data_IF_306290456197
#
_entry.id   IF_306290456197
#
_cell.length_a   1.000
_cell.length_b   1.000
_cell.length_c   1.000
_cell.angle_alpha   90.00
_cell.angle_beta   90.00
_cell.angle_gamma   90.00
#
_symmetry.space_group_name_H-M   'P 1'
#
loop_
_entity.id
_entity.type
_entity.pdbx_description
1 polymer ?
#
# COMPACT_ATOMS: atom_id res chain seq x y z
N UNK A 1 53.03 9.18 -20.55
CA UNK A 1 51.55 10.04 -20.52
C UNK A 1 50.53 8.65 -20.06
N UNK A 2 50.11 8.41 -19.29
CA UNK A 2 49.24 6.99 -18.59
C UNK A 2 49.43 5.53 -18.70
N UNK A 3 50.18 5.11 -17.51
CA UNK A 3 50.21 4.08 -17.32
C UNK A 3 49.58 3.02 -16.57
N UNK A 4 48.19 3.90 -16.14
CA UNK A 4 47.13 3.87 -15.33
C UNK A 4 45.71 3.03 -15.66
N UNK A 5 45.84 2.26 -16.76
CA UNK A 5 44.32 1.86 -17.63
C UNK A 5 44.50 0.16 -17.51
N UNK A 6 45.48 -0.50 -17.12
CA UNK A 6 45.90 -1.68 -17.27
C UNK A 6 45.97 -2.37 -15.94
N UNK A 7 45.38 -1.50 -14.69
CA UNK A 7 45.52 -2.60 -13.59
C UNK A 7 43.72 -2.76 -12.95
N UNK A 8 43.10 -2.66 -13.52
CA UNK A 8 41.77 -2.83 -13.61
C UNK A 8 41.29 -4.33 -14.36
N UNK A 9 41.96 -4.71 -15.21
CA UNK A 9 41.37 -5.68 -16.00
C UNK A 9 42.24 -7.13 -15.73
N UNK A 10 42.68 -7.04 -14.54
CA UNK A 10 43.42 -8.72 -14.24
C UNK A 10 43.20 -8.40 -12.96
N UNK A 11 41.97 -9.34 -12.12
CA UNK A 11 42.40 -10.24 -11.65
C UNK A 11 40.82 -11.18 -11.52
N UNK A 12 41.31 -12.53 -12.12
CA UNK A 12 40.48 -13.51 -12.02
C UNK A 12 40.72 -14.51 -11.08
N UNK A 13 39.96 -14.49 -9.65
CA UNK A 13 39.43 -16.01 -8.92
C UNK A 13 38.73 -16.22 -8.72
N UNK A 14 38.79 -17.77 -9.57
CA UNK A 14 37.48 -18.55 -9.71
C UNK A 14 37.56 -19.17 -8.13
N UNK A 15 36.15 -19.06 -7.67
CA UNK A 15 35.50 -20.61 -6.96
C UNK A 15 35.57 -20.50 -5.40
N UNK A 16 34.60 -19.90 -4.46
CA UNK A 16 34.52 -20.42 -3.53
C UNK A 16 33.12 -20.36 -3.11
N UNK A 17 32.15 -21.08 -2.96
CA UNK A 17 30.71 -20.97 -2.69
C UNK A 17 30.51 -20.18 -1.54
N UNK A 18 29.08 -19.60 -1.57
CA UNK A 18 28.84 -18.31 -0.82
C UNK A 18 27.33 -18.63 -1.61
N UNK A 19 26.49 -19.73 -1.48
CA UNK A 19 24.69 -19.31 -1.68
C UNK A 19 24.19 -17.99 -0.83
N UNK A 20 22.79 -18.28 -1.29
CA UNK A 20 21.91 -17.14 -0.84
C UNK A 20 22.21 -15.88 -1.37
N UNK A 21 21.36 -15.01 -1.71
CA UNK A 21 19.61 -15.28 -2.34
C UNK A 21 19.23 -14.55 -3.34
N UNK A 22 18.74 -15.50 -4.39
CA UNK A 22 17.99 -15.37 -5.36
C UNK A 22 16.89 -15.07 -5.07
N UNK A 23 16.45 -13.60 -4.56
CA UNK A 23 15.32 -13.37 -4.24
C UNK A 23 14.59 -12.45 -5.60
N UNK A 24 13.94 -13.60 -6.03
CA UNK A 24 13.29 -13.45 -7.39
C UNK A 24 12.00 -12.29 -6.90
N UNK A 25 12.66 -10.71 -7.36
CA UNK A 25 11.48 -9.40 -7.29
C UNK A 25 11.20 -9.47 -8.56
N UNK A 26 9.29 -9.73 -8.40
CA UNK A 26 8.35 -9.50 -9.94
C UNK A 26 8.68 -7.43 -9.51
N UNK A 27 9.36 -6.77 -11.11
CA UNK A 27 9.18 -5.75 -10.79
C UNK A 27 8.37 -5.59 -11.76
N UNK A 28 7.85 -4.25 -11.23
CA UNK A 28 6.72 -3.82 -11.81
C UNK A 28 6.90 -2.66 -12.34
N UNK A 29 6.71 -1.63 -13.71
CA UNK A 29 7.40 -0.50 -14.24
C UNK A 29 6.43 0.01 -14.41
N UNK A 30 6.87 0.85 -13.93
CA UNK A 30 4.92 1.85 -13.80
C UNK A 30 6.33 3.15 -14.37
N UNK A 31 6.32 3.27 -15.78
CA UNK A 31 6.97 4.28 -16.67
C UNK A 31 8.38 4.47 -16.50
N UNK A 32 9.08 4.86 -16.36
CA UNK A 32 10.49 4.75 -15.69
C UNK A 32 10.90 4.56 -14.04
N UNK A 33 9.76 4.24 -13.40
CA UNK A 33 9.81 3.65 -11.86
C UNK A 33 9.55 2.20 -11.76
N UNK A 34 11.05 1.64 -11.30
CA UNK A 34 10.97 0.12 -11.48
C UNK A 34 10.92 -0.16 -9.90
N UNK A 35 9.50 -0.76 -9.61
CA UNK A 35 9.15 -1.15 -8.07
C UNK A 35 9.68 -2.54 -7.89
N UNK A 36 10.14 -2.39 -7.06
CA UNK A 36 10.65 -4.02 -6.86
C UNK A 36 9.48 -4.19 -5.80
N UNK A 37 8.51 -5.28 -6.10
CA UNK A 37 7.78 -6.19 -5.41
C UNK A 37 8.31 -7.75 -4.55
N UNK A 38 8.24 -7.60 -3.85
CA UNK A 38 9.19 -8.54 -2.77
C UNK A 38 8.01 -9.20 -2.00
N UNK A 39 7.40 -10.06 -1.45
CA UNK A 39 6.64 -10.95 -0.50
C UNK A 39 6.55 -10.17 0.77
N UNK A 40 7.78 -9.45 1.40
CA UNK A 40 7.86 -8.92 2.49
C UNK A 40 7.00 -7.67 2.56
N UNK A 41 7.03 -6.82 1.23
CA UNK A 41 7.07 -5.49 1.10
C UNK A 41 5.38 -5.83 0.54
N UNK A 42 5.01 -7.30 -0.06
CA UNK A 42 3.27 -6.82 0.01
C UNK A 42 2.69 -7.19 1.33
N UNK A 43 3.53 -8.15 2.11
CA UNK A 43 2.77 -8.30 3.41
C UNK A 43 2.27 -7.15 4.08
N UNK A 44 4.11 -6.53 4.26
CA UNK A 44 3.85 -4.83 4.98
C UNK A 44 2.57 -3.76 4.72
N UNK A 45 2.43 -3.64 3.10
CA UNK A 45 1.39 -3.20 2.15
C UNK A 45 0.18 -3.73 2.93
N UNK A 46 -0.31 -4.80 2.80
CA UNK A 46 -1.26 -5.69 3.58
C UNK A 46 -1.66 -5.35 5.17
N UNK A 47 -0.68 -5.42 5.80
CA UNK A 47 -0.74 -4.44 7.13
C UNK A 47 -1.25 -2.84 7.08
N UNK A 48 -0.72 -2.17 6.26
CA UNK A 48 -1.07 -1.04 6.68
C UNK A 48 -2.56 -0.60 5.62
N UNK A 49 -2.71 -1.46 5.04
CA UNK A 49 -4.26 -1.69 4.07
C UNK A 49 -5.24 -2.12 5.64
N UNK A 50 -4.91 -2.54 5.94
CA UNK A 50 -5.83 -3.23 7.05
C UNK A 50 -5.93 -2.40 8.09
N UNK A 51 -4.66 -1.72 8.98
CA UNK A 51 -4.79 -0.42 9.58
C UNK A 51 -5.59 0.32 9.07
N UNK A 52 -5.47 1.10 7.77
CA UNK A 52 -6.07 1.76 7.33
C UNK A 52 -7.98 1.67 7.19
N UNK A 53 -8.34 0.41 6.74
CA UNK A 53 -9.64 -0.14 6.89
C UNK A 53 -10.16 0.00 7.69
N UNK A 54 -9.23 0.01 9.61
CA UNK A 54 -10.06 -0.23 10.31
C UNK A 54 -10.13 1.58 10.90
N UNK A 55 -9.14 2.52 10.68
CA UNK A 55 -9.07 3.95 10.88
C UNK A 55 -10.44 4.49 10.02
N UNK A 56 -10.84 3.92 8.73
CA UNK A 56 -11.78 4.15 7.34
C UNK A 56 -13.52 3.67 8.35
N UNK A 57 -13.52 2.29 8.99
CA UNK A 57 -14.15 2.03 9.63
C UNK A 57 -14.85 2.66 10.88
N UNK A 58 -13.99 2.92 11.91
CA UNK A 58 -13.90 3.65 12.94
C UNK A 58 -14.38 5.36 12.95
N UNK A 59 -14.06 5.77 11.63
CA UNK A 59 -14.60 7.31 11.26
C UNK A 59 -16.02 7.16 10.62
N UNK A 60 -16.16 6.44 9.89
CA UNK A 60 -17.74 6.00 9.40
C UNK A 60 -18.30 5.76 10.47
N UNK A 61 -18.13 4.76 11.58
CA UNK A 61 -18.87 4.89 12.70
C UNK A 61 -18.78 6.40 13.66
N UNK A 62 -18.15 7.12 13.82
CA UNK A 62 -17.75 8.32 14.44
C UNK A 62 -19.09 9.31 13.78
N UNK A 63 -19.09 9.16 12.33
CA UNK A 63 -20.10 10.21 11.69
C UNK A 63 -21.58 9.87 11.74
N UNK A 64 -21.44 8.36 11.65
CA UNK A 64 -23.03 8.00 12.43
C UNK A 64 -23.84 7.89 13.51
N UNK A 65 -22.88 8.45 14.45
CA UNK A 65 -22.97 8.31 15.48
C UNK A 65 -23.52 9.65 16.19
N UNK A 66 -23.37 10.74 14.47
CA UNK A 66 -23.66 11.85 15.08
C UNK A 66 -25.06 12.12 14.95
N UNK A 67 -26.23 12.36 15.89
CA UNK A 67 -27.78 12.33 15.43
C UNK A 67 -28.10 13.45 14.56
N UNK A 68 -28.97 13.22 13.62
CA UNK A 68 -28.78 14.68 12.87
C UNK A 68 -30.25 15.63 13.44
N UNK A 69 -30.77 15.33 14.34
CA UNK A 69 -30.92 16.25 14.88
C UNK A 69 -29.56 17.41 16.07
N UNK A 70 -29.25 17.00 16.33
CA UNK A 70 -27.75 17.72 16.72
C UNK A 70 -27.40 18.87 15.73
N UNK A 71 -27.56 18.54 14.47
CA UNK A 71 -27.37 19.91 13.12
C UNK A 71 -28.47 20.38 12.91
N UNK A 72 -28.96 21.66 14.46
CA UNK A 72 -29.47 22.54 14.73
C UNK A 72 -28.85 23.62 14.21
N UNK A 73 -28.89 24.15 12.81
CA UNK A 73 -28.50 25.44 12.02
C UNK A 73 -29.49 26.41 12.32
N UNK A 74 -29.27 27.35 12.90
CA UNK A 74 -30.46 28.89 12.39
C UNK A 74 -30.35 28.78 10.94
N UNK A 75 -29.95 28.24 10.30
CA UNK A 75 -29.51 28.53 8.74
C UNK A 75 -30.66 27.07 8.03
N UNK A 76 -31.30 27.16 7.34
CA UNK A 76 -31.73 25.71 6.24
C UNK A 76 -30.41 25.39 5.18
N UNK A 77 -29.64 26.56 4.32
CA UNK A 77 -28.57 26.24 3.59
C UNK A 77 -27.70 25.64 4.57
N UNK A 78 -27.33 26.19 5.36
CA UNK A 78 -26.50 25.29 6.39
C UNK A 78 -26.53 23.84 7.25
N UNK A 79 -27.57 23.71 7.50
CA UNK A 79 -28.38 22.43 7.59
C UNK A 79 -28.50 21.46 6.56
N UNK A 80 -28.47 22.16 4.69
CA UNK A 80 -28.52 20.90 4.18
C UNK A 80 -27.11 21.12 3.59
N UNK A 81 -26.06 21.89 4.06
CA UNK A 81 -25.12 21.42 3.61
C UNK A 81 -24.29 20.41 4.31
N UNK A 82 -24.61 20.50 5.86
CA UNK A 82 -24.12 19.88 6.93
C UNK A 82 -24.07 18.08 6.25
N UNK A 83 -25.76 18.22 6.29
CA UNK A 83 -26.23 17.02 5.95
C UNK A 83 -25.41 16.13 4.92
N UNK A 84 -25.36 16.94 3.48
CA UNK A 84 -24.88 16.45 2.22
C UNK A 84 -23.51 16.16 2.74
N UNK A 85 -22.18 16.95 3.29
CA UNK A 85 -20.97 16.79 4.03
C UNK A 85 -21.05 15.36 4.92
N UNK A 86 -22.31 15.22 5.65
CA UNK A 86 -22.14 14.14 6.38
C UNK A 86 -22.17 12.54 5.73
N UNK A 87 -23.29 12.79 4.58
CA UNK A 87 -23.53 11.69 3.74
C UNK A 87 -22.05 11.48 2.85
N UNK A 88 -21.55 12.34 2.43
CA UNK A 88 -20.41 12.23 1.23
C UNK A 88 -19.30 11.56 2.00
N UNK A 89 -18.82 12.10 3.69
CA UNK A 89 -17.99 11.37 4.53
C UNK A 89 -18.45 9.78 4.13
N UNK A 90 -19.46 9.48 4.65
CA UNK A 90 -19.56 8.35 5.34
C UNK A 90 -19.48 7.43 3.99
N UNK A 91 -20.41 8.01 2.76
CA UNK A 91 -20.38 7.22 1.38
C UNK A 91 -18.07 6.98 1.00
N UNK A 92 -17.91 7.65 1.38
CA UNK A 92 -16.55 8.20 0.96
C UNK A 92 -15.19 7.16 2.19
N UNK A 93 -15.55 7.25 3.06
CA UNK A 93 -15.21 6.39 4.32
C UNK A 93 -15.28 4.88 4.15
N UNK A 94 -17.01 4.24 4.29
CA UNK A 94 -17.09 3.07 3.78
C UNK A 94 -16.43 2.42 2.13
N UNK A 95 -16.82 3.61 1.46
CA UNK A 95 -15.96 3.27 0.27
C UNK A 95 -14.37 3.12 0.34
N UNK A 96 -13.73 3.54 1.08
CA UNK A 96 -12.14 2.88 1.20
C UNK A 96 -12.18 2.20 2.27
N UNK A 97 -12.40 1.92 2.85
CA UNK A 97 -12.87 0.80 3.91
C UNK A 97 -12.99 -0.90 3.04
N UNK A 98 -14.00 -0.74 2.08
CA UNK A 98 -14.32 -1.68 0.84
C UNK A 98 -13.10 -2.08 -0.05
N UNK A 99 -12.42 -1.19 -0.63
CA UNK A 99 -11.16 -0.64 -0.89
C UNK A 99 -9.98 -1.16 -0.69
N UNK A 100 -9.71 -0.92 0.59
CA UNK A 100 -8.99 -1.41 1.65
C UNK A 100 -8.92 -2.47 1.91
N UNK A 101 -9.79 -3.09 2.09
CA UNK A 101 -10.01 -4.81 2.54
C UNK A 101 -9.57 -5.48 0.90
N UNK A 102 -10.09 -5.27 -0.09
CA UNK A 102 -9.97 -5.87 -1.17
C UNK A 102 -8.63 -5.47 -1.21
N UNK A 103 -7.44 -4.32 -1.05
CA UNK A 103 -6.20 -4.13 -1.75
C UNK A 103 -5.28 -4.90 -0.47
N UNK A 104 -6.18 -5.36 1.13
CA UNK A 104 -5.42 -6.52 2.00
C UNK A 104 -5.60 -7.60 1.22
N UNK A 105 -6.63 -8.17 0.79
CA UNK A 105 -6.62 -9.22 -0.22
C UNK A 105 -5.77 -10.09 -1.27
N UNK A 106 -5.78 -8.67 -2.04
CA UNK A 106 -4.91 -8.57 -3.15
C UNK A 106 -3.36 -8.89 -2.92
N UNK A 107 -3.32 -7.91 -1.99
CA UNK A 107 -1.61 -8.24 -1.43
C UNK A 107 -1.29 -9.48 -0.51
N UNK A 108 -1.78 -10.07 0.21
CA UNK A 108 -2.07 -11.56 0.68
C UNK A 108 -1.24 -12.42 -0.68
N UNK A 109 -2.40 -12.07 -1.81
CA UNK A 109 -2.53 -13.54 -2.39
C UNK A 109 -1.15 -13.29 -3.27
N UNK A 110 -0.80 -11.93 -3.19
CA UNK A 110 0.53 -11.29 -3.89
C UNK A 110 1.85 -11.76 -3.27
N UNK A 111 1.85 -11.49 -1.92
CA UNK A 111 3.30 -11.83 -1.37
C UNK A 111 3.13 -13.71 -1.21
N UNK A 112 1.72 -14.04 -1.37
CA UNK A 112 1.89 -15.79 -1.24
C UNK A 112 2.23 -16.55 -2.38
N UNK A 113 2.09 -15.86 -3.94
CA UNK A 113 2.48 -16.05 -5.07
C UNK A 113 3.74 -16.02 -4.98
N UNK A 114 4.05 -14.80 -4.31
CA UNK A 114 6.05 -14.44 -5.28
C UNK A 114 7.27 -15.53 -4.07
N UNK A 115 6.38 -16.08 -2.97
CA UNK A 115 6.18 -16.86 -1.99
C UNK A 115 6.80 -18.23 -1.90
N UNK A 116 5.52 -18.82 -3.20
CA UNK A 116 5.77 -19.78 -3.81
C UNK A 116 6.60 -19.98 -4.70
N UNK A 117 6.79 -18.69 -5.94
CA UNK A 117 8.14 -18.58 -6.85
C UNK A 117 9.20 -18.55 -6.99
N UNK A 118 9.09 -18.41 -5.04
CA UNK A 118 10.78 -18.61 -4.77
C UNK A 118 11.09 -19.55 -4.20
N UNK A 119 10.42 -21.10 -4.42
CA UNK A 119 10.55 -22.32 -3.49
C UNK A 119 10.98 -23.32 -4.89
#
# INVERSE_FOLDING_TARGET
MIKTGKLLSASPVSGVEGEEFKQQTRMFKFGDLQVELTSGKAYTGAAIAVIFSFLSWELSQGIQSIPESSLQYANDNALLLAKSLRASLLVMSYSSTVLAAFATVGLILLGGQLKSENK
#
